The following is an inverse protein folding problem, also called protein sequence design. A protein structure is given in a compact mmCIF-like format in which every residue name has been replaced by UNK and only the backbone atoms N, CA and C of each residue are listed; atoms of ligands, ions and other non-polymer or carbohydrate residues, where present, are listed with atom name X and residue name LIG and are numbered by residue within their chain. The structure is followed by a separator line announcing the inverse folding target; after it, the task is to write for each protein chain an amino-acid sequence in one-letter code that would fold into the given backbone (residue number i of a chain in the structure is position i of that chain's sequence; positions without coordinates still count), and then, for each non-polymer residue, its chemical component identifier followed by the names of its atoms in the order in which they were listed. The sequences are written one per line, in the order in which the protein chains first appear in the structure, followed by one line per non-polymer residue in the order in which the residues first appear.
data_IF_698709321829
#
_entry.id   IF_698709321829
#
_cell.length_a   1.000
_cell.length_b   1.000
_cell.length_c   1.000
_cell.angle_alpha   90.00
_cell.angle_beta   90.00
_cell.angle_gamma   90.00
#
_symmetry.space_group_name_H-M   'P 1'
#
loop_
_entity.id
_entity.type
_entity.pdbx_description
1 polymer ?
#
# COMPACT_ATOMS: atom_id res chain seq x y z
N UNK A 1 -52.57 -9.92 8.91
CA UNK A 1 -51.29 -10.14 8.68
C UNK A 1 -50.70 -8.35 8.98
N UNK A 2 -49.99 -8.44 9.49
CA UNK A 2 -49.33 -7.82 10.37
C UNK A 2 -48.53 -6.49 9.55
N UNK A 3 -48.52 -5.13 9.76
CA UNK A 3 -47.69 -4.23 9.26
C UNK A 3 -46.34 -3.86 8.94
N UNK A 4 -45.82 -5.14 9.29
CA UNK A 4 -44.13 -5.50 9.57
C UNK A 4 -43.83 -6.24 8.12
N UNK A 5 -45.06 -7.28 7.45
CA UNK A 5 -44.92 -8.07 6.58
C UNK A 5 -44.83 -7.40 4.96
N UNK A 6 -45.57 -6.34 5.05
CA UNK A 6 -45.10 -5.22 4.07
C UNK A 6 -43.91 -4.20 3.84
N UNK A 7 -43.44 -4.10 4.66
CA UNK A 7 -41.87 -3.55 4.90
C UNK A 7 -41.15 -4.51 4.68
N UNK A 8 -41.16 -5.65 5.20
CA UNK A 8 -39.96 -6.65 4.79
C UNK A 8 -40.16 -7.02 3.26
N UNK A 9 -41.12 -6.84 2.51
CA UNK A 9 -41.52 -7.35 1.35
C UNK A 9 -40.61 -6.08 0.25
N UNK A 10 -41.26 -4.90 0.83
CA UNK A 10 -40.39 -3.90 0.38
C UNK A 10 -38.98 -3.95 0.04
N UNK A 11 -38.23 -4.42 1.55
CA UNK A 11 -37.04 -3.93 1.66
C UNK A 11 -36.20 -5.09 0.74
N UNK A 12 -37.19 -6.54 0.64
CA UNK A 12 -36.93 -7.16 -0.04
C UNK A 12 -36.63 -7.47 -1.47
N UNK A 13 -37.37 -6.81 -2.32
CA UNK A 13 -37.43 -6.13 -3.91
C UNK A 13 -36.96 -5.23 -4.18
N UNK A 14 -36.51 -4.06 -3.18
CA UNK A 14 -34.71 -3.23 -3.25
C UNK A 14 -33.91 -4.08 -3.32
N UNK A 15 -33.90 -4.64 -2.05
CA UNK A 15 -32.33 -5.53 -2.22
C UNK A 15 -32.10 -6.54 -3.26
N UNK A 16 -33.12 -6.98 -3.60
CA UNK A 16 -33.16 -7.86 -4.89
C UNK A 16 -32.74 -7.18 -6.30
N UNK A 17 -33.46 -5.65 -6.67
CA UNK A 17 -33.25 -5.51 -7.72
C UNK A 17 -31.94 -4.68 -7.52
N UNK A 18 -31.18 -4.10 -6.36
CA UNK A 18 -29.81 -3.50 -6.06
C UNK A 18 -28.87 -4.72 -6.60
N UNK A 19 -29.33 -5.76 -6.11
CA UNK A 19 -28.42 -6.96 -6.09
C UNK A 19 -28.14 -7.40 -7.66
N UNK A 20 -29.13 -7.43 -8.72
CA UNK A 20 -28.96 -6.98 -9.94
C UNK A 20 -28.57 -6.40 -10.94
N UNK A 21 -28.20 -5.03 -10.28
CA UNK A 21 -27.65 -4.20 -11.25
C UNK A 21 -26.36 -3.68 -10.37
N UNK A 22 -25.96 -4.29 -9.17
CA UNK A 22 -24.60 -4.37 -8.59
C UNK A 22 -23.30 -4.82 -9.89
N UNK A 23 -22.18 -4.41 -9.74
CA UNK A 23 -20.88 -4.79 -10.04
C UNK A 23 -20.37 -5.31 -9.02
N UNK A 24 -21.13 -6.21 -7.95
CA UNK A 24 -20.35 -7.01 -7.10
C UNK A 24 -20.87 -8.36 -7.96
N UNK A 25 -19.49 -9.39 -8.20
CA UNK A 25 -19.60 -10.99 -8.59
C UNK A 25 -20.27 -11.50 -7.55
N UNK A 26 -20.91 -12.25 -7.99
CA UNK A 26 -21.57 -13.76 -7.09
C UNK A 26 -22.89 -12.56 -6.35
N UNK A 27 -22.76 -11.77 -6.15
CA UNK A 27 -24.45 -11.49 -5.60
C UNK A 27 -25.11 -11.46 -6.47
N UNK A 28 -24.99 -11.32 -7.91
CA UNK A 28 -26.35 -11.67 -8.71
C UNK A 28 -26.81 -13.35 -8.61
N UNK A 29 -25.86 -13.93 -8.35
CA UNK A 29 -25.87 -15.64 -8.48
C UNK A 29 -26.89 -15.91 -7.20
N UNK A 30 -26.70 -14.78 -6.39
CA UNK A 30 -27.47 -15.74 -4.73
C UNK A 30 -28.77 -14.82 -4.84
N UNK A 31 -28.87 -13.83 -5.32
CA UNK A 31 -30.86 -13.15 -5.72
C UNK A 31 -31.37 -13.58 -6.96
N UNK A 32 -30.53 -14.41 -7.97
CA UNK A 32 -30.90 -14.76 -8.95
C UNK A 32 -32.26 -15.93 -9.09
N UNK A 33 -33.05 -15.47 -9.83
CA UNK A 33 -35.00 -16.24 -10.04
C UNK A 33 -34.45 -17.59 -10.56
N UNK A 34 -35.05 -18.41 -10.39
CA UNK A 34 -35.02 -20.04 -10.79
C UNK A 34 -33.39 -20.77 -10.56
N UNK A 35 -33.14 -20.21 -9.59
CA UNK A 35 -31.86 -20.99 -9.00
C UNK A 35 -31.77 -22.28 -8.13
N UNK A 36 -31.26 -23.00 -7.95
CA UNK A 36 -31.88 -23.92 -6.74
C UNK A 36 -30.55 -23.47 -5.61
N UNK A 37 -31.80 -23.50 -4.26
CA UNK A 37 -31.03 -23.52 -2.97
C UNK A 37 -29.57 -23.89 -2.81
N UNK A 38 -29.41 -24.92 -3.29
CA UNK A 38 -27.93 -25.74 -2.86
C UNK A 38 -26.69 -24.65 -3.89
N UNK A 39 -27.40 -23.98 -5.41
CA UNK A 39 -26.18 -23.19 -6.15
C UNK A 39 -26.20 -21.80 -5.06
N UNK A 40 -27.56 -21.43 -5.28
CA UNK A 40 -27.39 -19.86 -3.89
C UNK A 40 -26.42 -20.45 -2.81
N UNK A 41 -26.52 -20.94 -1.72
CA UNK A 41 -25.34 -21.65 -1.05
C UNK A 41 -24.35 -21.85 -1.19
N UNK A 42 -24.07 -22.40 -2.40
CA UNK A 42 -22.57 -22.32 -2.93
C UNK A 42 -21.70 -20.65 -3.16
N UNK A 43 -23.08 -19.82 -3.98
CA UNK A 43 -22.40 -18.67 -3.92
C UNK A 43 -22.31 -17.49 -3.02
N UNK A 44 -23.42 -17.93 -1.92
CA UNK A 44 -23.12 -17.52 -0.62
C UNK A 44 -22.21 -17.55 -0.12
N UNK A 45 -21.32 -19.05 0.46
CA UNK A 45 -20.22 -19.26 0.89
C UNK A 45 -19.11 -18.88 0.00
N UNK A 46 -18.76 -18.64 -0.78
CA UNK A 46 -17.91 -18.60 -1.76
C UNK A 46 -17.64 -16.90 -1.56
N UNK A 47 -18.73 -16.05 -2.01
CA UNK A 47 -18.99 -14.44 -1.31
C UNK A 47 -18.07 -14.32 0.00
N UNK A 48 -19.11 -15.09 0.82
CA UNK A 48 -18.55 -14.73 2.33
C UNK A 48 -17.04 -14.95 2.48
N UNK A 49 -16.80 -16.35 1.68
CA UNK A 49 -14.96 -16.53 1.78
C UNK A 49 -14.01 -15.64 1.10
N UNK A 50 -14.35 -15.17 0.09
CA UNK A 50 -13.90 -14.45 -0.98
C UNK A 50 -13.31 -12.50 -0.24
N UNK A 51 -14.69 -12.47 0.69
CA UNK A 51 -14.30 -10.98 0.91
C UNK A 51 -13.57 -11.66 2.16
N UNK A 52 -13.61 -12.18 2.96
CA UNK A 52 -12.95 -12.64 3.95
C UNK A 52 -11.74 -12.94 4.08
N UNK A 53 -11.13 -13.30 2.55
CA UNK A 53 -9.66 -13.28 2.50
C UNK A 53 -9.25 -11.83 2.00
N UNK A 54 -10.27 -11.20 1.35
CA UNK A 54 -9.70 -9.76 0.72
C UNK A 54 -9.44 -8.97 1.83
N UNK A 55 -10.48 -8.98 2.87
CA UNK A 55 -10.32 -8.02 4.21
C UNK A 55 -8.90 -8.49 4.97
N UNK A 56 -8.48 -9.49 5.05
CA UNK A 56 -7.55 -10.54 5.43
C UNK A 56 -6.13 -9.91 4.57
N UNK A 57 -6.13 -9.87 3.69
CA UNK A 57 -5.02 -9.06 2.75
C UNK A 57 -4.76 -7.78 2.84
N UNK A 58 -6.11 -7.30 2.82
CA UNK A 58 -5.83 -5.79 3.02
C UNK A 58 -5.27 -4.99 4.15
N UNK A 59 -5.55 -6.03 5.39
CA UNK A 59 -5.31 -5.49 6.50
C UNK A 59 -3.75 -5.93 6.55
N UNK A 60 -2.77 -6.85 6.24
CA UNK A 60 -1.97 -7.32 6.22
C UNK A 60 -1.19 -6.56 5.34
N UNK A 61 -1.66 -5.83 3.63
CA UNK A 61 -0.65 -5.30 3.12
C UNK A 61 -0.51 -3.60 3.60
N UNK A 62 -2.02 -3.22 4.43
CA UNK A 62 -1.58 -2.04 4.91
C UNK A 62 -0.75 -1.80 6.39
N UNK A 63 -0.76 -2.95 7.21
CA UNK A 63 0.48 -2.93 7.95
C UNK A 63 1.86 -3.22 7.08
N UNK A 64 1.97 -3.83 6.25
CA UNK A 64 3.30 -3.62 5.94
C UNK A 64 3.90 -2.43 5.58
N UNK A 65 2.81 -1.85 4.41
CA UNK A 65 2.77 -0.03 4.01
C UNK A 65 3.33 0.18 5.23
N UNK A 66 2.77 0.98 6.46
CA UNK A 66 2.57 1.53 7.32
C UNK A 66 4.16 0.68 8.17
N UNK A 67 5.06 -0.13 7.68
CA UNK A 67 6.12 -0.87 8.49
C UNK A 67 7.35 -0.40 7.18
N UNK A 68 6.89 0.50 6.28
CA UNK A 68 7.94 0.80 5.14
C UNK A 68 9.46 0.96 5.40
N UNK A 69 10.29 -0.59 5.75
CA UNK A 69 11.26 -0.63 5.25
C UNK A 69 11.73 0.47 4.04
N UNK A 70 12.13 1.64 4.46
CA UNK A 70 13.02 1.93 3.07
C UNK A 70 13.76 1.39 2.20
N UNK A 71 13.79 0.69 1.37
CA UNK A 71 14.56 0.19 0.15
C UNK A 71 15.36 0.71 -0.34
N UNK A 72 16.72 0.73 -0.48
CA UNK A 72 17.62 1.71 -0.98
C UNK A 72 18.01 0.40 -2.41
N UNK A 73 17.42 1.19 -2.94
CA UNK A 73 18.42 0.42 -4.50
C UNK A 73 19.93 0.69 -4.83
N UNK A 74 20.73 -0.08 -4.38
CA UNK A 74 22.35 0.31 -4.91
C UNK A 74 22.28 0.23 -6.18
N UNK A 75 22.14 0.72 -7.06
CA UNK A 75 22.24 1.08 -8.27
C UNK A 75 24.11 1.96 -8.43
N UNK A 76 25.00 0.36 -8.85
CA UNK A 76 25.95 0.71 -9.24
C UNK A 76 26.11 1.11 -10.54
N UNK A 77 26.20 2.76 -10.07
CA UNK A 77 26.67 3.94 -11.18
C UNK A 77 27.85 3.98 -11.56
N UNK A 78 28.33 2.87 -12.44
CA UNK A 78 29.32 2.34 -13.05
C UNK A 78 29.47 3.63 -14.10
N UNK A 79 30.01 5.42 -14.37
CA UNK A 79 30.41 5.72 -14.62
C UNK A 79 32.07 5.93 -14.98
N UNK A 80 31.92 5.85 -16.39
CA UNK A 80 33.55 6.20 -17.04
C UNK A 80 34.38 6.85 -15.73
N UNK A 81 35.36 7.23 -16.06
CA UNK A 81 35.92 7.73 -15.43
C UNK A 81 36.57 9.65 -16.26
N UNK A 82 35.69 9.60 -17.22
CA UNK A 82 35.81 10.84 -18.91
C UNK A 82 33.97 11.59 -17.84
N UNK A 83 33.38 11.21 -16.91
CA UNK A 83 32.29 11.47 -16.91
C UNK A 83 31.91 11.72 -15.59
N UNK A 84 32.92 11.54 -14.30
CA UNK A 84 32.97 11.75 -12.83
C UNK A 84 33.39 12.86 -12.69
N UNK A 85 32.75 14.29 -11.88
CA UNK A 85 33.28 15.38 -11.29
C UNK A 85 34.68 15.23 -10.59
N UNK A 86 35.63 16.11 -10.94
CA UNK A 86 37.14 15.89 -10.01
C UNK A 86 36.55 16.11 -8.37
N UNK A 87 36.59 15.52 -7.35
CA UNK A 87 36.53 15.46 -6.43
C UNK A 87 37.23 17.07 -5.53
N UNK A 88 36.92 17.73 -4.58
CA UNK A 88 37.34 18.65 -4.05
C UNK A 88 38.42 18.01 -3.03
N UNK A 89 40.04 18.33 -3.12
CA UNK A 89 41.15 17.77 -2.68
C UNK A 89 41.18 19.19 -1.80
N UNK A 90 41.02 19.02 -0.28
CA UNK A 90 41.40 19.83 0.48
C UNK A 90 42.80 19.38 0.80
N UNK A 91 44.26 20.10 0.63
CA UNK A 91 45.36 19.39 1.30
C UNK A 91 45.98 20.11 2.20
N UNK A 92 46.04 19.75 3.51
CA UNK A 92 46.40 20.36 4.47
C UNK A 92 48.38 20.30 4.87
N UNK A 93 48.77 20.91 5.44
CA UNK A 93 49.85 20.95 5.77
C UNK A 93 49.89 20.04 6.76
N UNK A 94 51.32 18.86 7.13
CA UNK A 94 51.28 18.10 8.76
C UNK A 94 52.23 18.84 9.61
N UNK A 95 52.00 20.22 9.28
CA UNK A 95 52.46 21.14 10.59
C UNK A 95 51.24 22.14 10.70
N UNK A 96 51.05 22.07 12.45
CA UNK A 96 49.99 22.35 12.87
C UNK A 96 50.08 24.42 12.89
N UNK A 97 50.75 24.26 12.42
CA UNK A 97 51.73 25.99 12.92
C UNK A 97 52.86 26.86 11.88
N UNK A 98 52.39 27.77 11.48
CA UNK A 98 53.73 28.19 10.70
C UNK A 98 54.83 29.06 12.01
N UNK A 99 55.96 28.48 12.22
CA UNK A 99 56.74 28.60 12.77
C UNK A 99 57.13 30.32 13.07
N UNK A 100 57.05 30.68 11.43
CA UNK A 100 57.28 32.49 11.14
C UNK A 100 56.05 33.53 11.66
N UNK A 101 54.76 32.54 11.66
CA UNK A 101 53.68 33.06 11.99
C UNK A 101 53.73 33.33 13.29
N UNK A 102 54.31 32.32 14.21
CA UNK A 102 54.14 32.49 15.50
C UNK A 102 55.18 33.22 16.37
N UNK A 103 56.33 33.24 15.87
CA UNK A 103 57.24 34.16 16.04
C UNK A 103 57.05 35.49 15.78
N UNK A 104 56.17 35.82 14.86
CA UNK A 104 55.42 37.59 14.78
C UNK A 104 54.98 37.38 15.85
N UNK A 105 53.80 36.93 15.93
CA UNK A 105 52.96 37.13 17.08
C UNK A 105 53.44 37.12 18.36
N UNK A 106 54.34 36.57 19.00
CA UNK A 106 55.02 36.53 20.36
C UNK A 106 56.55 37.76 20.41
N UNK A 107 56.23 38.75 19.44
CA UNK A 107 56.87 39.71 19.42
C UNK A 107 56.30 41.33 19.09
N UNK A 108 54.95 41.26 19.09
CA UNK A 108 53.89 41.92 19.69
C UNK A 108 53.50 42.00 21.11
#
# INVERSE_FOLDING_TARGET
MGPWGTKLRQVLVVVRIHAQMSSLHGVRHIFKEGVSYKERLFWLVLVLCCGGELISICVRQWSDYRRAPTETVLTDSAISISGQPFPCVGLCPAHQMDGRVAMRLLRQ
#
